data_IF_485142301448
#
_entry.id   IF_485142301448
#
_cell.length_a   1.000
_cell.length_b   1.000
_cell.length_c   1.000
_cell.angle_alpha   90.00
_cell.angle_beta   90.00
_cell.angle_gamma   90.00
#
_symmetry.space_group_name_H-M   'P 1'
#
loop_
_entity.id
_entity.type
_entity.pdbx_description
1 polymer ?
#
# COMPACT_ATOMS: atom_id res chain seq x y z
N UNK A 1 -28.92 25.59 -35.85
CA UNK A 1 -29.09 24.66 -35.22
C UNK A 1 -28.29 23.55 -34.50
N UNK A 2 -27.60 23.61 -35.45
CA UNK A 2 -26.08 22.30 -35.59
C UNK A 2 -24.84 22.64 -34.10
N UNK A 3 -25.24 24.20 -34.17
CA UNK A 3 -23.72 24.63 -33.24
C UNK A 3 -24.20 24.50 -31.60
N UNK A 4 -25.67 24.60 -31.47
CA UNK A 4 -25.70 24.55 -29.93
C UNK A 4 -25.89 23.22 -29.45
N UNK A 5 -26.05 22.14 -30.42
CA UNK A 5 -25.85 20.86 -30.12
C UNK A 5 -24.07 20.37 -30.04
N UNK A 6 -23.36 20.34 -30.39
CA UNK A 6 -21.51 20.43 -30.56
C UNK A 6 -21.66 20.86 -29.34
N UNK A 7 -22.10 22.53 -28.95
CA UNK A 7 -21.55 23.12 -27.46
C UNK A 7 -22.00 22.23 -26.77
N UNK A 8 -23.34 21.21 -26.41
CA UNK A 8 -23.68 20.99 -25.17
C UNK A 8 -23.03 19.07 -25.15
N UNK A 9 -22.78 18.98 -26.29
CA UNK A 9 -22.28 17.84 -26.17
C UNK A 9 -20.42 17.72 -26.03
N UNK A 10 -19.60 19.42 -26.20
CA UNK A 10 -18.40 19.46 -25.59
C UNK A 10 -18.59 19.92 -24.36
N UNK A 11 -19.89 20.08 -23.51
CA UNK A 11 -19.96 20.50 -22.11
C UNK A 11 -20.45 19.26 -21.63
N UNK A 12 -21.19 18.23 -22.04
CA UNK A 12 -21.29 16.80 -21.59
C UNK A 12 -19.89 15.88 -21.29
N UNK A 13 -19.41 16.01 -22.37
CA UNK A 13 -18.09 15.89 -22.41
C UNK A 13 -16.82 15.93 -21.47
N UNK A 14 -17.08 17.78 -21.32
CA UNK A 14 -16.24 18.13 -20.10
C UNK A 14 -16.81 17.98 -18.83
N UNK A 15 -17.56 17.78 -18.87
CA UNK A 15 -18.28 16.96 -17.26
C UNK A 15 -17.67 16.01 -16.75
N UNK A 16 -17.59 15.36 -17.78
CA UNK A 16 -17.09 13.29 -17.38
C UNK A 16 -15.20 13.28 -17.02
N UNK A 17 -14.84 14.37 -17.43
CA UNK A 17 -13.28 14.09 -17.02
C UNK A 17 -13.39 15.54 -15.78
N UNK A 18 -13.82 15.81 -14.83
CA UNK A 18 -13.80 16.34 -13.87
C UNK A 18 -14.48 15.40 -12.60
N UNK A 19 -14.76 14.04 -12.65
CA UNK A 19 -14.91 13.31 -11.78
C UNK A 19 -13.58 14.03 -10.38
N UNK A 20 -13.58 14.48 -9.85
CA UNK A 20 -12.81 14.61 -8.19
C UNK A 20 -12.48 13.44 -8.11
N UNK A 21 -11.51 12.76 -8.36
CA UNK A 21 -11.43 10.97 -8.28
C UNK A 21 -10.63 10.94 -6.62
N UNK A 22 -11.75 11.48 -5.93
CA UNK A 22 -11.66 10.82 -4.56
C UNK A 22 -11.01 9.83 -4.05
N UNK A 23 -9.53 10.04 -3.39
CA UNK A 23 -8.86 9.27 -3.05
C UNK A 23 -9.64 7.90 -2.48
N UNK A 24 -9.40 7.02 -3.01
CA UNK A 24 -9.99 4.93 -2.86
C UNK A 24 -8.95 4.19 -2.58
N UNK A 25 -8.52 3.54 -1.31
CA UNK A 25 -8.32 2.55 -1.15
C UNK A 25 -8.26 1.05 -0.46
N UNK A 26 -8.17 0.65 -0.73
CA UNK A 26 -8.17 -0.63 0.42
C UNK A 26 -6.63 -1.77 1.18
N UNK A 27 -6.40 -1.95 2.59
CA UNK A 27 -4.69 -2.72 2.65
C UNK A 27 -5.54 -3.71 3.72
N UNK A 28 -4.72 -4.37 3.43
CA UNK A 28 -4.43 -5.35 4.60
C UNK A 28 -3.18 -5.49 5.16
N UNK A 29 -3.29 -5.67 6.64
CA UNK A 29 -2.28 -5.57 7.65
C UNK A 29 -2.33 -7.15 8.45
N UNK A 30 -1.32 -7.42 7.97
CA UNK A 30 -0.38 -9.25 8.87
C UNK A 30 0.38 -8.40 9.90
N UNK A 31 0.16 -8.71 10.98
CA UNK A 31 1.64 -9.60 11.57
C UNK A 31 1.91 -10.76 11.27
N UNK A 32 3.51 -10.61 10.69
CA UNK A 32 3.88 -11.79 10.42
C UNK A 32 5.07 -12.68 11.61
N UNK A 33 5.50 -11.82 12.08
CA UNK A 33 6.43 -12.27 13.23
C UNK A 33 6.35 -11.22 14.19
N UNK A 34 7.24 -11.02 15.22
CA UNK A 34 6.86 -10.09 16.21
C UNK A 34 8.23 -9.06 15.58
N UNK A 35 8.91 -9.11 14.82
CA UNK A 35 10.11 -8.28 14.39
C UNK A 35 9.15 -7.42 12.43
N UNK A 36 8.47 -8.28 11.98
CA UNK A 36 7.97 -7.84 10.75
C UNK A 36 6.59 -7.92 10.44
N UNK A 37 5.98 -6.88 9.66
CA UNK A 37 4.60 -6.70 9.39
C UNK A 37 4.44 -6.38 8.01
N UNK A 38 3.64 -6.47 7.83
CA UNK A 38 3.00 -6.77 6.00
C UNK A 38 1.57 -5.88 5.86
N UNK A 39 1.63 -4.70 5.18
CA UNK A 39 0.85 -3.97 4.17
C UNK A 39 0.68 -4.50 2.69
N UNK A 40 -0.36 -5.01 1.98
CA UNK A 40 -0.79 -5.09 0.98
C UNK A 40 -2.00 -4.60 0.59
N UNK A 41 -1.77 -3.42 -0.64
CA UNK A 41 -2.88 -3.20 -0.43
C UNK A 41 -3.49 -3.79 -2.07
N UNK A 42 -5.21 -3.93 -2.47
CA UNK A 42 -5.70 -4.73 -2.80
C UNK A 42 -7.00 -3.90 -3.29
N UNK A 43 -7.73 -4.45 -5.12
CA UNK A 43 -8.75 -4.12 -5.40
C UNK A 43 -9.96 -4.42 -4.60
N UNK A 44 -10.70 -2.53 -4.24
CA UNK A 44 -11.80 -3.07 -3.76
C UNK A 44 -12.89 -4.07 -4.31
N UNK A 45 -12.47 -4.28 -5.13
CA UNK A 45 -13.66 -5.57 -6.09
C UNK A 45 -13.02 -6.90 -6.47
N UNK A 46 -11.88 -7.19 -5.65
CA UNK A 46 -11.05 -8.28 -6.14
C UNK A 46 -12.11 -9.70 -6.02
N UNK A 47 -11.81 -10.18 -6.63
CA UNK A 47 -12.05 -11.89 -6.74
C UNK A 47 -11.12 -12.69 -5.52
N UNK A 48 -11.62 -13.82 -5.58
CA UNK A 48 -11.75 -14.88 -4.87
C UNK A 48 -10.17 -15.30 -5.11
N UNK A 49 -9.89 -16.10 -6.36
CA UNK A 49 -9.60 -16.34 -7.05
C UNK A 49 -7.96 -15.10 -7.18
N UNK A 50 -8.43 -14.12 -7.60
CA UNK A 50 -7.25 -12.99 -7.70
C UNK A 50 -6.57 -13.09 -6.17
N UNK A 51 -7.63 -12.31 -5.15
CA UNK A 51 -6.85 -12.45 -3.64
C UNK A 51 -5.79 -13.90 -3.59
N UNK A 52 -6.05 -15.21 -3.39
CA UNK A 52 -5.53 -16.63 -3.12
C UNK A 52 -4.16 -16.47 -3.91
N UNK A 53 -4.42 -15.74 -5.16
CA UNK A 53 -3.35 -15.55 -6.11
C UNK A 53 -2.20 -14.64 -5.02
N UNK A 54 -2.58 -13.08 -4.87
CA UNK A 54 -1.96 -12.75 -4.26
C UNK A 54 -1.10 -13.44 -2.85
N UNK A 55 -2.18 -14.00 -1.79
CA UNK A 55 -1.61 -14.63 -0.87
C UNK A 55 -0.48 -15.77 -1.19
N UNK A 56 -1.02 -16.39 -2.11
CA UNK A 56 0.24 -17.34 -2.48
C UNK A 56 1.33 -16.49 -2.77
N UNK A 57 1.67 -15.62 -3.50
CA UNK A 57 3.16 -14.68 -3.97
C UNK A 57 3.52 -14.05 -2.92
N UNK A 58 2.57 -13.35 -1.73
CA UNK A 58 2.96 -12.71 -0.28
C UNK A 58 3.69 -13.72 0.60
N UNK A 59 2.94 -15.10 0.40
CA UNK A 59 4.11 -16.09 0.83
C UNK A 59 5.32 -17.18 0.34
N UNK A 60 5.36 -16.85 -0.53
CA UNK A 60 6.60 -17.01 -1.27
C UNK A 60 7.23 -16.23 -1.38
N UNK A 61 7.28 -14.92 -1.45
CA UNK A 61 8.12 -13.70 -0.92
C UNK A 61 8.11 -13.90 0.60
N UNK A 62 7.69 -14.23 1.30
CA UNK A 62 7.87 -13.98 2.60
C UNK A 62 9.23 -15.36 3.12
N UNK A 63 8.98 -16.15 2.72
CA UNK A 63 9.65 -17.64 2.19
C UNK A 63 10.97 -17.18 1.45
N UNK A 64 10.83 -16.53 0.78
CA UNK A 64 12.19 -16.17 0.29
C UNK A 64 13.28 -14.96 1.37
N UNK A 65 12.28 -14.18 1.75
CA UNK A 65 12.71 -13.63 2.83
C UNK A 65 13.45 -14.28 4.22
N UNK A 66 13.09 -15.55 4.22
CA UNK A 66 13.43 -16.97 5.28
C UNK A 66 12.40 -16.32 6.71
N UNK A 67 11.05 -16.44 6.21
CA UNK A 67 10.15 -15.92 6.83
C UNK A 67 8.79 -17.11 6.83
N UNK A 68 8.72 -18.20 7.45
CA UNK A 68 8.15 -19.28 7.59
C UNK A 68 6.76 -18.76 8.51
N UNK A 69 5.70 -19.10 7.57
CA UNK A 69 4.34 -18.29 7.94
C UNK A 69 3.30 -19.55 7.41
N UNK A 70 2.26 -20.02 8.87
CA UNK A 70 1.35 -20.84 8.57
C UNK A 70 -0.03 -20.49 7.91
N UNK A 71 -0.49 -19.61 9.01
CA UNK A 71 -2.03 -18.77 8.77
C UNK A 71 -1.10 -17.25 8.49
N UNK A 72 -2.08 -16.53 7.47
CA UNK A 72 -2.33 -15.09 7.78
C UNK A 72 -3.36 -14.78 7.65
N UNK A 73 -4.06 -13.72 8.82
CA UNK A 73 -5.05 -13.49 9.48
C UNK A 73 -4.75 -11.93 9.27
N UNK A 74 -5.54 -11.60 7.86
CA UNK A 74 -5.52 -10.33 7.54
C UNK A 74 -6.43 -9.44 8.72
N UNK A 75 -6.26 -8.09 9.15
CA UNK A 75 -6.84 -6.92 9.43
C UNK A 75 -6.97 -6.02 8.63
N UNK A 76 -7.94 -5.31 8.33
CA UNK A 76 -8.28 -4.74 6.91
C UNK A 76 -8.59 -3.14 7.58
N UNK A 77 -8.32 -2.29 6.42
CA UNK A 77 -7.93 -0.95 6.55
C UNK A 77 -8.76 -0.62 5.30
N UNK A 78 -9.05 0.85 5.37
CA UNK A 78 -9.95 1.73 3.44
C UNK A 78 -9.66 2.73 4.07
N UNK A 79 -10.28 3.15 2.81
CA UNK A 79 -10.03 4.75 3.09
C UNK A 79 -11.40 5.11 1.33
N UNK A 80 -12.00 5.63 2.12
CA UNK A 80 -12.34 6.43 2.87
C UNK A 80 -12.93 5.92 4.19
N UNK A 81 -12.62 5.67 5.64
CA UNK A 81 -13.17 5.33 7.14
C UNK A 81 -14.53 5.33 7.30
N UNK A 82 -15.15 6.47 6.54
CA UNK A 82 -16.45 5.63 6.96
C UNK A 82 -17.18 6.57 4.85
N UNK A 83 -18.03 5.83 4.30
CA UNK A 83 -18.55 5.97 2.90
C UNK A 83 -19.91 7.67 3.22
N UNK A 84 -19.28 8.11 1.99
CA UNK A 84 -19.95 9.24 2.51
C UNK A 84 -19.86 10.69 3.35
N UNK A 85 -18.96 10.36 3.52
CA UNK A 85 -18.40 10.96 4.53
C UNK A 85 -17.11 12.67 3.93
N UNK A 86 -16.26 12.16 2.95
CA UNK A 86 -15.47 12.98 2.21
C UNK A 86 -15.83 14.55 1.93
N UNK A 87 -16.23 15.26 2.84
CA UNK A 87 -16.33 16.42 1.91
C UNK A 87 -14.89 17.31 2.54
N UNK A 88 -13.93 17.08 2.44
CA UNK A 88 -12.64 17.40 3.23
C UNK A 88 -12.13 17.54 1.50
N UNK A 89 -11.81 19.39 1.81
CA UNK A 89 -11.25 19.75 0.46
C UNK A 89 -9.81 19.77 0.46
N UNK A 90 -9.19 18.57 1.33
CA UNK A 90 -7.77 18.31 1.00
C UNK A 90 -7.70 16.27 1.78
N UNK A 91 -8.87 15.30 0.31
CA UNK A 91 -8.95 14.08 0.95
C UNK A 91 -7.54 13.29 0.79
N UNK A 92 -6.88 13.69 0.10
CA UNK A 92 -5.39 13.01 0.23
C UNK A 92 -4.24 13.25 1.71
N UNK A 93 -4.29 14.27 2.04
CA UNK A 93 -3.73 14.84 3.28
C UNK A 93 -4.28 14.06 4.53
N UNK A 94 -5.57 14.53 4.59
CA UNK A 94 -6.71 12.83 5.47
C UNK A 94 -6.12 11.62 5.20
N UNK A 95 -6.58 10.66 3.95
CA UNK A 95 -5.88 10.06 3.94
C UNK A 95 -4.49 9.49 4.66
N UNK A 96 -3.46 10.68 3.96
CA UNK A 96 -2.19 10.32 4.67
C UNK A 96 -2.15 10.37 6.23
N UNK A 97 -2.45 11.08 6.98
CA UNK A 97 -2.85 11.32 8.39
C UNK A 97 -3.26 9.93 8.65
N UNK A 98 -4.33 9.39 8.52
CA UNK A 98 -5.27 8.19 8.91
C UNK A 98 -4.38 7.00 8.74
N UNK A 99 -3.36 6.91 7.62
CA UNK A 99 -3.10 5.94 6.77
C UNK A 99 -1.44 5.81 8.29
N UNK A 100 -1.06 7.04 8.30
CA UNK A 100 -0.12 7.04 9.32
C UNK A 100 -0.28 6.69 10.48
N UNK A 101 -1.47 7.03 10.95
CA UNK A 101 -2.39 6.63 12.47
C UNK A 101 -2.45 4.95 12.50
N UNK A 102 -2.72 4.61 11.65
CA UNK A 102 -3.16 3.21 12.16
C UNK A 102 -1.58 2.68 11.49
N UNK A 103 -1.17 2.86 10.86
CA UNK A 103 0.58 2.73 10.91
C UNK A 103 0.83 2.63 12.48
N UNK A 104 1.14 3.77 12.92
CA UNK A 104 1.70 4.04 14.39
C UNK A 104 0.78 2.92 15.48
N UNK A 105 -0.13 3.38 15.30
CA UNK A 105 -0.81 2.03 16.33
C UNK A 105 -0.94 0.55 16.33
N UNK A 106 -0.58 0.32 14.94
CA UNK A 106 0.04 -1.02 14.85
C UNK A 106 1.09 -1.67 15.41
N UNK A 107 2.34 -0.53 14.90
CA UNK A 107 3.56 -0.69 15.55
C UNK A 107 3.70 -0.46 17.32
N UNK A 108 2.92 -0.02 17.48
CA UNK A 108 2.59 0.27 19.15
C UNK A 108 2.13 -0.57 19.47
N UNK A 109 0.85 -1.32 19.20
CA UNK A 109 0.64 -2.61 19.42
C UNK A 109 1.05 -3.85 19.44
N UNK A 110 1.83 -4.52 18.03
CA UNK A 110 2.46 -5.25 17.80
C UNK A 110 3.97 -5.43 17.63
N UNK A 111 4.63 -3.91 18.02
CA UNK A 111 6.26 -3.83 18.68
C UNK A 111 7.26 -4.30 16.81
N UNK A 112 6.36 -4.75 15.67
CA UNK A 112 7.34 -4.78 14.63
C UNK A 112 8.22 -3.97 14.34
N UNK A 113 9.85 -4.04 14.21
CA UNK A 113 11.07 -3.49 13.30
C UNK A 113 10.85 -2.90 11.98
N UNK A 114 10.33 -4.04 11.17
CA UNK A 114 10.39 -4.08 9.82
C UNK A 114 8.61 -3.78 9.12
N UNK A 115 8.36 -3.27 8.61
CA UNK A 115 7.07 -3.14 7.79
C UNK A 115 7.18 -2.69 6.51
N UNK A 116 6.68 -4.12 5.88
CA UNK A 116 7.18 -4.51 4.16
C UNK A 116 5.78 -3.79 3.79
N UNK A 117 5.62 -2.92 2.50
CA UNK A 117 4.39 -2.23 2.34
C UNK A 117 4.53 -2.35 0.55
N UNK A 118 3.60 -3.52 0.26
CA UNK A 118 3.46 -3.92 -1.08
C UNK A 118 2.03 -3.23 -1.64
N UNK A 119 2.42 -1.85 -2.52
CA UNK A 119 1.31 -0.51 -2.67
C UNK A 119 1.48 -0.42 -4.17
N UNK A 120 0.06 0.15 -4.90
CA UNK A 120 0.51 0.57 -6.56
C UNK A 120 0.01 1.91 -6.30
N UNK A 121 -1.56 2.03 -5.93
CA UNK A 121 -1.78 3.48 -6.32
C UNK A 121 -1.51 4.25 -5.06
N UNK A 122 -1.22 3.75 -4.09
CA UNK A 122 -1.22 4.75 -2.41
C UNK A 122 0.45 5.03 -2.13
N UNK A 123 1.53 4.75 -3.22
CA UNK A 123 2.64 5.03 -3.53
C UNK A 123 3.32 6.06 -2.70
N UNK A 124 2.77 7.26 -2.96
CA UNK A 124 3.10 8.89 -2.74
C UNK A 124 2.56 9.20 -1.28
N UNK A 125 1.59 8.86 -0.58
CA UNK A 125 1.23 8.56 0.71
C UNK A 125 2.34 7.43 1.90
N UNK A 126 3.19 6.92 1.30
CA UNK A 126 3.95 6.38 2.30
C UNK A 126 5.47 7.06 2.04
N UNK A 127 5.77 7.51 0.95
CA UNK A 127 7.42 8.06 0.32
C UNK A 127 7.82 8.75 1.88
N UNK A 128 9.04 8.20 2.25
CA UNK A 128 9.62 8.85 3.53
C UNK A 128 10.38 10.16 3.18
N UNK A 129 10.59 10.92 3.64
CA UNK A 129 11.00 12.39 3.98
C UNK A 129 12.09 12.67 3.30
N UNK A 130 11.81 13.28 2.46
CA UNK A 130 12.99 14.25 1.61
C UNK A 130 14.37 14.21 2.18
N UNK A 131 14.91 13.98 3.44
CA UNK A 131 16.02 13.93 4.17
C UNK A 131 16.96 12.18 3.68
N UNK A 132 15.53 11.41 3.62
CA UNK A 132 16.32 10.18 3.51
C UNK A 132 17.27 9.95 2.63
N UNK A 133 17.92 8.83 2.87
CA UNK A 133 18.75 8.39 1.88
C UNK A 133 17.90 7.38 0.68
N UNK A 134 17.35 6.53 1.05
CA UNK A 134 15.95 6.13 0.52
C UNK A 134 14.65 6.15 0.68
N UNK A 135 13.87 6.69 0.32
CA UNK A 135 12.91 7.49 0.76
C UNK A 135 11.29 6.22 0.32
N UNK A 136 12.40 4.97 -0.42
CA UNK A 136 11.29 3.96 -0.33
C UNK A 136 11.71 2.53 0.77
N UNK A 137 12.93 2.92 1.30
CA UNK A 137 13.53 2.22 2.43
C UNK A 137 14.28 3.08 3.37
N UNK A 138 13.16 3.25 4.46
CA UNK A 138 13.57 4.54 5.35
C UNK A 138 13.07 3.98 7.09
N UNK A 139 13.98 4.48 7.96
CA UNK A 139 13.89 4.51 9.67
C UNK A 139 13.09 5.64 9.48
N UNK A 140 11.76 5.06 10.41
CA UNK A 140 10.55 6.28 11.15
C UNK A 140 11.75 7.35 12.20
N UNK A 141 11.18 8.37 12.40
CA UNK A 141 12.09 9.44 13.05
C UNK A 141 12.18 8.99 14.45
N UNK A 142 13.08 8.78 15.22
CA UNK A 142 13.13 8.40 16.53
C UNK A 142 12.46 7.03 16.58
N UNK A 143 12.58 6.43 16.04
CA UNK A 143 12.19 4.68 16.05
C UNK A 143 12.88 4.08 15.22
N UNK A 144 12.99 2.58 15.57
CA UNK A 144 14.02 1.97 15.50
C UNK A 144 13.64 0.77 14.15
N UNK A 145 12.21 1.25 13.86
CA UNK A 145 11.26 0.82 12.75
C UNK A 145 11.98 1.35 11.76
N UNK A 146 11.62 0.14 10.48
CA UNK A 146 12.04 0.76 9.18
C UNK A 146 10.45 0.47 8.19
N UNK A 147 10.15 0.95 7.47
CA UNK A 147 9.42 1.10 6.26
C UNK A 147 10.08 0.74 4.72
N UNK A 148 9.57 -0.14 4.05
CA UNK A 148 10.21 -0.86 2.73
C UNK A 148 8.83 -0.76 1.78
N UNK A 149 8.88 -0.07 0.65
CA UNK A 149 7.92 0.24 0.00
C UNK A 149 8.37 -0.73 -1.02
N UNK A 150 7.28 -1.20 -1.52
CA UNK A 150 7.74 -2.45 -3.14
C UNK A 150 6.58 -2.09 -3.89
N UNK A 151 6.02 -2.67 -5.11
CA UNK A 151 5.33 -2.97 -5.74
C UNK A 151 4.18 -4.02 -5.66
N UNK A 152 3.29 -3.11 -5.69
CA UNK A 152 1.87 -3.78 -5.38
C UNK A 152 1.61 -5.57 -5.38
N UNK A 153 1.19 -6.54 -4.79
CA UNK A 153 0.96 -7.92 -4.92
C UNK A 153 0.61 -8.26 -6.30
N UNK A 154 -0.95 -7.36 -6.69
CA UNK A 154 -1.15 -7.24 -8.02
C UNK A 154 -0.42 -6.24 -8.89
N UNK A 155 0.14 -5.68 -9.22
CA UNK A 155 0.88 -6.07 -10.17
C UNK A 155 1.79 -6.49 -10.54
N UNK A 156 2.58 -7.08 -9.89
CA UNK A 156 3.81 -8.20 -9.93
C UNK A 156 2.92 -9.61 -10.44
N UNK A 157 1.49 -9.91 -10.17
CA UNK A 157 0.95 -10.68 -10.66
C UNK A 157 1.00 -10.09 -12.31
N UNK A 158 0.16 -9.34 -12.42
CA UNK A 158 -0.13 -9.05 -13.78
C UNK A 158 1.16 -8.73 -14.74
N UNK A 159 2.37 -8.20 -14.64
CA UNK A 159 3.41 -7.47 -14.91
C UNK A 159 4.76 -8.16 -13.85
N UNK A 160 4.60 -9.78 -13.99
CA UNK A 160 5.74 -10.45 -14.21
C UNK A 160 7.28 -9.90 -13.55
N UNK A 161 7.46 -9.01 -14.78
CA UNK A 161 8.97 -8.50 -14.68
C UNK A 161 9.41 -7.50 -12.92
N UNK A 162 8.06 -7.10 -12.75
CA UNK A 162 8.23 -6.35 -11.48
C UNK A 162 8.58 -7.04 -10.31
N UNK A 163 8.98 -8.51 -10.23
CA UNK A 163 9.22 -9.64 -9.41
C UNK A 163 10.84 -9.06 -9.20
N UNK A 164 11.43 -8.94 -10.10
CA UNK A 164 12.93 -8.66 -10.31
C UNK A 164 13.16 -6.99 -9.52
N UNK A 165 12.73 -6.25 -9.28
CA UNK A 165 12.72 -4.62 -8.53
C UNK A 165 12.36 -5.02 -7.55
N UNK A 166 11.48 -5.53 -6.84
CA UNK A 166 10.76 -5.90 -6.15
C UNK A 166 11.75 -6.64 -4.86
N UNK A 167 12.02 -7.64 -5.60
CA UNK A 167 13.34 -8.15 -4.85
C UNK A 167 14.50 -7.90 -4.19
N UNK A 168 15.02 -6.58 -5.36
CA UNK A 168 16.22 -5.45 -5.05
C UNK A 168 15.20 -4.55 -4.19
N UNK A 169 14.40 -4.02 -3.98
CA UNK A 169 13.55 -3.50 -3.59
C UNK A 169 14.16 -4.17 -1.41
N UNK A 170 13.52 -5.60 -1.65
CA UNK A 170 13.74 -6.08 -0.40
C UNK A 170 15.00 -7.00 0.24
N UNK A 171 15.85 -6.68 -0.56
CA UNK A 171 17.20 -7.33 -0.31
C UNK A 171 17.23 -6.11 1.57
N UNK A 172 17.09 -5.14 1.80
CA UNK A 172 17.64 -4.82 2.82
C UNK A 172 16.88 -4.77 3.58
N UNK A 173 15.89 -5.24 3.64
CA UNK A 173 14.76 -5.80 4.95
C UNK A 173 15.40 -7.06 5.15
N UNK A 174 15.92 -8.28 4.10
CA UNK A 174 16.58 -9.43 4.21
C UNK A 174 17.94 -9.34 5.26
N UNK A 175 18.43 -8.56 4.62
CA UNK A 175 19.78 -8.16 5.53
C UNK A 175 19.52 -7.79 7.20
N UNK A 176 18.57 -7.11 7.29
CA UNK A 176 17.62 -6.57 8.87
C UNK A 176 17.77 -7.10 9.44
N UNK A 177 16.83 -8.82 8.67
CA UNK A 177 16.28 -9.86 9.19
C UNK A 177 17.50 -11.00 10.06
N UNK A 178 18.28 -11.04 9.02
CA UNK A 178 19.58 -11.88 9.30
C UNK A 178 20.43 -11.39 10.30
N UNK A 179 20.57 -9.68 10.59
CA UNK A 179 21.36 -9.62 11.28
C UNK A 179 20.67 -9.10 12.95
N UNK A 180 19.34 -9.34 12.98
CA UNK A 180 18.80 -10.01 14.14
C UNK A 180 18.09 -10.64 14.94
N UNK A 181 18.78 -12.27 14.25
CA UNK A 181 19.36 -13.35 15.11
C UNK A 181 20.54 -13.48 15.46
#
# INVERSE_FOLDING_TARGET
MQKSISLKLSSLKKIKEEESSELRFSLRYFRVTDSVAVIDEYPLQQSADSRDKSLHLLRNILRALNIEVEVLSPELFSWPLIEGLTEETDSANAAKQALQGFIAGRQEQDGFKNLIVFVGVIDDLLVGPERAENRRDYQIENSDTFITITQSLQSMLSFPDLKKDAWHQLQPVLLRIQSAE
#
